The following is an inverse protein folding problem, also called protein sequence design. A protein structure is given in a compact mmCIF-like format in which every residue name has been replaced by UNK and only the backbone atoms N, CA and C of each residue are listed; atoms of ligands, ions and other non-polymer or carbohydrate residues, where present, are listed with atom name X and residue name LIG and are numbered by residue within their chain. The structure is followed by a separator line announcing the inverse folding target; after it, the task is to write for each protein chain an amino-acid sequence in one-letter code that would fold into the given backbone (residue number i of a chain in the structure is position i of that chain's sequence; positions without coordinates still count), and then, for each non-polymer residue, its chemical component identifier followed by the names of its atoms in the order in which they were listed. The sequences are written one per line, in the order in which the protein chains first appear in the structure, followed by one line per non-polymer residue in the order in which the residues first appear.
data_IF_051947237311
#
_entry.id   IF_051947237311
#
_cell.length_a   1.000
_cell.length_b   1.000
_cell.length_c   1.000
_cell.angle_alpha   90.00
_cell.angle_beta   90.00
_cell.angle_gamma   90.00
#
_symmetry.space_group_name_H-M   'P 1'
#
loop_
_entity.id
_entity.type
_entity.pdbx_description
1 polymer ?
#
# COMPACT_ATOMS: atom_id res chain seq x y z
N UNK A 1 21.37 -33.23 54.18
CA UNK A 1 20.14 -32.40 53.64
C UNK A 1 20.76 -31.39 52.78
N UNK A 2 22.16 -30.65 53.47
CA UNK A 2 21.93 -28.98 52.85
C UNK A 2 22.54 -28.86 51.42
N UNK A 3 23.11 -29.99 50.47
CA UNK A 3 23.56 -29.49 49.72
C UNK A 3 22.74 -30.34 48.26
N UNK A 4 21.73 -30.92 48.20
CA UNK A 4 20.74 -31.26 47.43
C UNK A 4 19.91 -30.37 47.22
N UNK A 5 19.65 -29.71 48.47
CA UNK A 5 18.55 -28.07 48.41
C UNK A 5 19.53 -26.93 47.29
N UNK A 6 20.91 -26.70 47.67
CA UNK A 6 21.45 -25.37 46.95
C UNK A 6 21.96 -26.11 45.57
N UNK A 7 21.73 -27.16 44.84
CA UNK A 7 21.90 -27.96 43.98
C UNK A 7 20.53 -27.66 42.97
N UNK A 8 19.81 -27.74 43.17
CA UNK A 8 18.02 -27.98 42.52
C UNK A 8 17.39 -26.51 42.74
N UNK A 9 17.39 -25.68 43.66
CA UNK A 9 17.64 -24.54 43.84
C UNK A 9 18.36 -23.72 42.60
N UNK A 10 19.69 -23.96 42.54
CA UNK A 10 20.49 -23.04 41.52
C UNK A 10 20.10 -23.69 40.05
N UNK A 11 20.00 -25.15 39.90
CA UNK A 11 19.13 -25.53 38.84
C UNK A 11 17.95 -24.86 38.01
N UNK A 12 17.36 -24.26 38.96
CA UNK A 12 15.86 -23.75 38.47
C UNK A 12 15.67 -22.41 38.66
N UNK A 13 16.72 -21.93 39.19
CA UNK A 13 17.32 -20.42 38.74
C UNK A 13 18.11 -20.19 37.57
N UNK A 14 18.73 -20.78 36.65
CA UNK A 14 19.47 -20.98 35.64
C UNK A 14 18.40 -21.53 34.44
N UNK A 15 17.37 -22.16 34.73
CA UNK A 15 16.89 -22.90 33.78
C UNK A 15 15.35 -21.38 33.93
N UNK A 16 15.33 -20.72 34.72
CA UNK A 16 14.50 -18.98 34.52
C UNK A 16 14.79 -18.31 34.15
N UNK A 17 16.10 -17.91 34.30
CA UNK A 17 16.86 -16.74 33.35
C UNK A 17 17.29 -17.35 31.81
N UNK A 18 17.61 -18.78 31.59
CA UNK A 18 17.41 -19.20 30.29
C UNK A 18 16.47 -18.93 29.65
N UNK A 19 15.32 -19.61 30.17
CA UNK A 19 13.73 -19.47 29.71
C UNK A 19 13.61 -17.82 29.45
N UNK A 20 13.51 -16.83 30.29
CA UNK A 20 13.60 -15.35 30.02
C UNK A 20 14.77 -14.98 28.85
N UNK A 21 15.59 -15.45 28.93
CA UNK A 21 16.31 -14.66 27.97
C UNK A 21 16.24 -15.40 26.44
N UNK A 22 15.60 -16.52 26.61
CA UNK A 22 14.98 -17.02 25.32
C UNK A 22 13.76 -16.62 25.01
N UNK A 23 12.62 -15.89 25.90
CA UNK A 23 11.19 -15.29 25.65
C UNK A 23 11.74 -14.18 25.12
N UNK A 24 12.93 -13.27 26.03
CA UNK A 24 13.28 -12.22 25.32
C UNK A 24 14.06 -11.77 23.86
N UNK A 25 14.37 -13.08 23.49
CA UNK A 25 15.48 -12.78 22.25
C UNK A 25 13.94 -13.02 21.02
N UNK A 26 13.06 -14.00 21.36
CA UNK A 26 11.84 -14.49 20.51
C UNK A 26 11.03 -13.18 20.43
N UNK A 27 10.76 -12.75 21.25
CA UNK A 27 9.84 -11.11 21.17
C UNK A 27 10.99 -10.60 20.59
N UNK A 28 12.06 -10.07 20.58
CA UNK A 28 12.74 -9.36 19.84
C UNK A 28 12.91 -9.35 18.74
N UNK A 29 12.86 -10.78 18.55
CA UNK A 29 13.40 -11.04 16.94
C UNK A 29 11.72 -11.12 16.10
N UNK A 30 11.06 -11.36 16.64
CA UNK A 30 9.24 -11.08 16.09
C UNK A 30 8.91 -9.66 15.87
N UNK A 31 9.51 -8.96 16.88
CA UNK A 31 9.23 -7.18 16.71
C UNK A 31 10.36 -6.61 15.89
N UNK A 32 11.33 -7.36 15.32
CA UNK A 32 12.40 -6.87 14.37
C UNK A 32 11.39 -7.45 13.21
N UNK A 33 11.14 -9.14 12.89
CA UNK A 33 10.42 -8.87 11.70
C UNK A 33 9.18 -8.10 11.34
N UNK A 34 8.50 -8.10 12.18
CA UNK A 34 7.04 -7.18 12.12
C UNK A 34 7.47 -5.84 11.77
N UNK A 35 8.73 -5.30 12.24
CA UNK A 35 8.94 -3.86 11.90
C UNK A 35 10.07 -3.93 10.18
N UNK A 36 10.27 -4.83 10.10
CA UNK A 36 10.96 -4.75 8.81
C UNK A 36 10.58 -5.43 7.60
N UNK A 37 9.38 -6.40 7.40
CA UNK A 37 8.27 -6.31 6.82
C UNK A 37 7.21 -6.64 6.68
N UNK A 38 6.25 -5.98 7.67
CA UNK A 38 4.91 -5.68 7.85
C UNK A 38 5.27 -3.63 8.14
N UNK A 39 5.93 -3.19 8.62
CA UNK A 39 5.45 -1.63 8.61
C UNK A 39 6.66 -1.38 7.53
N UNK A 40 7.84 -1.67 7.47
CA UNK A 40 8.38 -0.74 6.35
C UNK A 40 7.57 -1.48 5.06
N UNK A 41 6.95 -2.28 4.89
CA UNK A 41 6.07 -2.88 3.84
C UNK A 41 4.95 -1.49 3.31
N UNK A 42 4.60 -0.60 3.99
CA UNK A 42 3.51 0.66 3.76
C UNK A 42 4.42 1.91 3.78
N UNK A 43 5.95 1.84 4.20
CA UNK A 43 6.16 3.12 3.90
C UNK A 43 7.09 3.48 2.86
N UNK A 44 7.06 4.44 2.35
CA UNK A 44 7.73 4.49 1.13
C UNK A 44 9.09 5.66 1.78
N UNK A 45 10.56 5.53 1.53
CA UNK A 45 11.41 6.42 1.45
C UNK A 45 11.47 7.54 0.18
N UNK A 46 10.90 8.09 0.08
CA UNK A 46 10.25 9.24 -1.37
C UNK A 46 11.21 8.57 -2.12
N UNK A 47 11.44 7.90 -2.87
CA UNK A 47 11.98 7.85 -4.34
C UNK A 47 10.79 8.89 -4.79
N UNK A 48 11.68 9.78 -5.18
CA UNK A 48 11.14 10.73 -6.91
C UNK A 48 10.58 10.14 -7.19
N UNK A 49 9.18 10.95 -7.39
CA UNK A 49 8.13 10.65 -8.22
C UNK A 49 8.69 10.39 -9.46
N UNK A 50 8.37 9.10 -10.03
CA UNK A 50 9.06 8.81 -11.64
C UNK A 50 8.27 9.97 -12.43
N UNK A 51 9.10 10.63 -13.79
CA UNK A 51 8.39 11.50 -14.24
C UNK A 51 7.60 11.68 -15.31
N UNK A 52 6.42 12.41 -15.12
CA UNK A 52 5.10 12.09 -15.70
C UNK A 52 5.48 11.21 -17.03
N UNK A 53 4.76 10.38 -17.58
CA UNK A 53 5.24 9.80 -18.19
C UNK A 53 4.29 10.43 -19.72
N UNK A 54 5.00 10.99 -20.52
CA UNK A 54 4.44 11.35 -21.89
C UNK A 54 3.29 10.68 -22.39
N UNK A 55 2.27 10.93 -22.25
CA UNK A 55 1.16 9.80 -22.70
C UNK A 55 0.69 10.83 -23.77
N UNK A 56 0.55 10.01 -25.01
CA UNK A 56 -0.73 10.33 -26.04
C UNK A 56 -1.67 11.25 -25.56
N UNK A 57 -2.50 12.15 -26.83
CA UNK A 57 -3.18 13.06 -26.54
C UNK A 57 -4.63 11.94 -26.41
N UNK A 58 -5.02 11.85 -24.48
CA UNK A 58 -5.67 11.75 -24.62
C UNK A 58 -7.88 12.08 -25.13
N UNK A 59 -8.67 11.31 -25.73
CA UNK A 59 -9.98 11.80 -26.00
C UNK A 59 -10.43 12.54 -25.00
N UNK A 60 -11.36 13.86 -25.32
CA UNK A 60 -12.25 14.16 -24.63
C UNK A 60 -13.23 13.43 -24.93
N UNK A 61 -14.23 13.56 -23.37
CA UNK A 61 -15.45 13.13 -23.59
C UNK A 61 -16.20 13.47 -22.56
N UNK A 62 -17.50 14.14 -23.41
CA UNK A 62 -19.13 14.55 -22.75
C UNK A 62 -19.33 14.60 -21.66
N UNK A 63 -19.17 12.83 -21.63
CA UNK A 63 -19.99 12.42 -19.97
C UNK A 63 -18.96 11.78 -19.40
N UNK A 64 -19.33 11.37 -17.96
CA UNK A 64 -17.95 11.10 -17.04
C UNK A 64 -18.27 9.34 -16.75
N UNK A 65 -19.06 8.83 -16.80
CA UNK A 65 -19.92 7.29 -16.94
C UNK A 65 -18.76 6.59 -18.28
N UNK A 66 -19.44 7.56 -19.59
CA UNK A 66 -18.36 6.94 -20.54
C UNK A 66 -16.51 6.77 -20.56
N UNK A 67 -16.32 7.65 -19.62
CA UNK A 67 -15.02 8.01 -19.79
C UNK A 67 -14.41 6.71 -18.36
N UNK A 68 -14.88 6.93 -17.61
CA UNK A 68 -14.62 5.52 -16.37
C UNK A 68 -15.18 4.28 -17.15
N UNK A 69 -16.21 3.93 -17.82
CA UNK A 69 -16.27 2.81 -18.31
C UNK A 69 -15.44 2.64 -19.46
N UNK A 70 -14.54 3.62 -20.38
CA UNK A 70 -13.47 3.39 -21.08
C UNK A 70 -12.22 2.86 -20.26
N UNK A 71 -11.70 3.70 -19.32
CA UNK A 71 -10.60 3.31 -18.58
C UNK A 71 -10.87 2.47 -17.77
N UNK A 72 -11.98 1.41 -17.75
CA UNK A 72 -12.25 -0.07 -16.41
C UNK A 72 -12.16 -0.89 -17.77
N UNK A 73 -12.72 -0.78 -18.82
CA UNK A 73 -12.16 -1.79 -19.77
C UNK A 73 -10.79 -2.09 -20.28
N UNK A 74 -10.38 -1.75 -19.88
CA UNK A 74 -8.67 -2.04 -20.73
C UNK A 74 -8.01 -3.06 -19.90
N UNK A 75 -7.13 -3.93 -20.27
CA UNK A 75 -6.29 -4.71 -19.02
C UNK A 75 -5.14 -3.99 -18.33
N UNK A 76 -5.63 -4.15 -16.94
CA UNK A 76 -4.05 -3.34 -16.64
C UNK A 76 -2.83 -4.03 -16.93
N UNK A 77 -2.34 -3.89 -17.54
CA UNK A 77 -0.80 -4.63 -17.74
C UNK A 77 0.18 -3.78 -17.52
N UNK A 78 0.17 -2.23 -16.90
CA UNK A 78 0.70 -1.90 -15.91
C UNK A 78 0.66 -0.54 -15.47
N UNK A 79 1.48 0.03 -14.82
CA UNK A 79 1.01 1.29 -13.96
C UNK A 79 0.55 2.46 -14.68
N UNK A 80 0.58 2.53 -15.51
CA UNK A 80 -0.11 3.87 -16.09
C UNK A 80 -1.51 3.50 -16.19
N UNK A 81 -2.04 2.28 -16.92
CA UNK A 81 -3.53 2.10 -16.86
C UNK A 81 -3.85 1.55 -15.57
N UNK A 82 -3.45 0.91 -14.50
CA UNK A 82 -3.27 0.69 -13.28
C UNK A 82 -3.99 1.94 -12.70
N UNK A 83 -3.34 3.14 -13.27
CA UNK A 83 -3.83 4.81 -12.60
C UNK A 83 -4.79 5.30 -13.02
N UNK A 84 -5.01 5.44 -14.19
CA UNK A 84 -6.02 5.61 -14.26
C UNK A 84 -7.12 4.82 -14.08
N UNK A 85 -7.23 3.70 -14.40
CA UNK A 85 -8.46 3.03 -13.59
C UNK A 85 -8.30 3.19 -12.08
N UNK A 86 -7.88 3.27 -11.69
CA UNK A 86 -7.59 3.90 -9.99
C UNK A 86 -8.76 4.93 -9.73
N UNK A 87 -7.89 6.31 -10.57
CA UNK A 87 -8.82 7.41 -10.42
C UNK A 87 -10.03 7.38 -10.91
N UNK A 88 -10.47 6.77 -11.99
CA UNK A 88 -12.29 6.31 -12.58
C UNK A 88 -12.97 5.56 -11.22
N UNK A 89 -12.32 4.72 -10.52
CA UNK A 89 -12.74 3.83 -9.55
C UNK A 89 -13.38 5.06 -8.22
N UNK A 90 -12.35 5.93 -7.95
CA UNK A 90 -12.36 6.95 -7.04
C UNK A 90 -13.33 8.33 -7.49
N UNK A 91 -13.84 8.33 -8.91
CA UNK A 91 -14.63 9.52 -8.82
C UNK A 91 -13.44 10.46 -9.32
N UNK A 92 -12.24 10.73 -9.57
CA UNK A 92 -11.13 11.62 -9.97
C UNK A 92 -10.76 12.53 -8.72
N UNK A 93 -11.16 11.92 -7.25
CA UNK A 93 -11.06 12.47 -6.30
C UNK A 93 -9.98 11.94 -5.83
N UNK A 94 -9.20 12.87 -4.74
CA UNK A 94 -8.68 12.44 -3.43
C UNK A 94 -9.62 11.91 -2.47
N UNK A 95 -9.31 10.74 -2.12
CA UNK A 95 -10.38 10.41 -1.00
C UNK A 95 -10.50 10.56 -0.08
N UNK A 96 -9.33 11.88 0.56
CA UNK A 96 -9.14 12.75 1.68
C UNK A 96 -10.04 13.83 1.53
N UNK A 97 -8.95 14.52 0.63
CA UNK A 97 -9.90 16.14 0.73
C UNK A 97 -11.03 16.30 -0.08
N UNK A 98 -11.53 14.96 -1.13
CA UNK A 98 -12.30 15.45 -2.31
C UNK A 98 -11.69 16.22 -3.43
N UNK A 99 -10.63 17.05 -3.55
CA UNK A 99 -9.79 17.80 -4.67
C UNK A 99 -9.68 16.95 -5.53
N UNK A 100 -10.12 17.52 -6.86
CA UNK A 100 -10.47 16.58 -7.67
C UNK A 100 -8.82 16.61 -8.96
N UNK A 101 -8.67 15.51 -9.86
CA UNK A 101 -7.24 15.17 -10.38
C UNK A 101 -7.59 16.21 -11.70
N UNK A 102 -6.93 17.37 -11.59
CA UNK A 102 -6.89 18.13 -12.70
C UNK A 102 -6.25 17.71 -13.66
N UNK A 103 -5.73 17.07 -14.12
CA UNK A 103 -5.69 16.61 -16.14
C UNK A 103 -7.22 15.88 -16.24
N UNK A 104 -7.60 14.93 -15.47
CA UNK A 104 -9.12 14.57 -16.00
C UNK A 104 -10.36 15.91 -15.62
N UNK A 105 -9.93 16.77 -14.95
CA UNK A 105 -11.06 17.95 -15.33
C UNK A 105 -11.05 18.68 -16.51
N UNK A 106 -9.85 18.95 -16.68
CA UNK A 106 -9.37 19.56 -18.07
C UNK A 106 -9.75 18.79 -19.42
N UNK A 107 -9.96 17.33 -19.03
CA UNK A 107 -10.08 16.51 -20.49
C UNK A 107 -11.69 16.36 -20.10
N UNK A 108 -12.71 16.19 -19.33
CA UNK A 108 -13.99 16.20 -19.29
C UNK A 108 -14.83 17.24 -18.78
N UNK A 109 -15.76 17.53 -19.77
CA UNK A 109 -15.95 18.90 -19.38
C UNK A 109 -17.44 19.06 -18.31
N UNK A 110 -17.97 18.05 -17.99
CA UNK A 110 -19.05 17.08 -16.97
C UNK A 110 -18.01 17.25 -15.82
N UNK A 111 -17.22 16.81 -15.60
CA UNK A 111 -16.10 16.97 -14.35
C UNK A 111 -15.90 18.38 -14.13
N UNK A 112 -15.57 19.02 -14.97
CA UNK A 112 -15.44 20.81 -14.72
C UNK A 112 -16.48 21.88 -14.16
N UNK A 113 -17.66 21.05 -14.83
CA UNK A 113 -18.73 21.31 -13.82
C UNK A 113 -19.23 21.15 -12.07
N UNK A 114 -18.91 19.34 -12.66
CA UNK A 114 -19.48 19.16 -10.76
C UNK A 114 -17.92 20.08 -10.09
N UNK A 115 -16.79 20.55 -10.41
CA UNK A 115 -15.82 20.87 -9.59
C UNK A 115 -16.43 22.02 -9.40
N UNK A 116 -17.16 23.16 -9.74
CA UNK A 116 -17.48 24.89 -9.94
C UNK A 116 -18.84 24.19 -8.44
N UNK A 117 -19.80 23.60 -9.10
CA UNK A 117 -20.77 22.79 -7.96
C UNK A 117 -20.54 22.52 -7.13
N UNK A 118 -19.11 21.54 -6.52
CA UNK A 118 -18.76 21.18 -5.66
C UNK A 118 -18.30 22.39 -4.52
N UNK A 119 -17.60 23.24 -5.15
CA UNK A 119 -16.89 24.25 -3.92
C UNK A 119 -15.58 23.32 -3.40
N UNK A 120 -15.19 22.23 -4.00
CA UNK A 120 -13.86 21.79 -3.90
C UNK A 120 -12.89 22.01 -5.17
N UNK A 121 -11.80 22.08 -4.75
CA UNK A 121 -10.50 22.66 -5.79
C UNK A 121 -10.02 21.45 -6.70
N UNK A 122 -9.17 21.56 -7.70
CA UNK A 122 -8.46 20.89 -8.32
C UNK A 122 -7.06 20.82 -8.02
N UNK A 123 -6.83 19.19 -8.46
CA UNK A 123 -4.75 19.79 -8.27
C UNK A 123 -4.25 18.34 -8.68
N UNK A 124 -2.66 18.24 -8.24
CA UNK A 124 -2.25 16.93 -8.46
C UNK A 124 -3.03 15.38 -7.81
N UNK A 125 -3.58 14.77 -8.25
CA UNK A 125 -3.81 13.95 -7.13
C UNK A 125 -3.64 12.53 -8.00
N UNK A 126 -2.58 11.32 -7.15
CA UNK A 126 -1.54 10.35 -7.41
C UNK A 126 -2.70 8.89 -7.34
N UNK A 127 -2.19 7.72 -8.11
CA UNK A 127 -2.54 6.56 -7.66
C UNK A 127 -0.99 5.83 -6.60
N UNK A 128 -1.71 5.91 -5.09
CA UNK A 128 -0.63 5.61 -4.02
C UNK A 128 -0.79 4.14 -4.37
N UNK A 129 0.60 3.59 -4.27
CA UNK A 129 0.12 2.45 -3.28
C UNK A 129 0.24 1.92 -1.90
N UNK A 130 -0.66 1.50 -1.26
CA UNK A 130 -1.38 0.45 0.11
C UNK A 130 0.05 0.18 0.33
N UNK A 131 0.65 -1.23 -0.46
CA UNK A 131 1.93 -1.25 -0.21
C UNK A 131 2.93 -0.90 -1.08
N UNK A 132 4.01 -0.53 -0.35
CA UNK A 132 5.24 0.07 -1.46
C UNK A 132 5.41 -0.59 -2.57
N UNK A 133 5.56 0.26 -3.39
CA UNK A 133 6.08 -0.78 -5.24
C UNK A 133 7.20 -1.25 -4.57
N UNK A 134 8.02 -0.78 -4.07
CA UNK A 134 9.59 -1.15 -3.83
C UNK A 134 9.90 -2.25 -3.64
N UNK A 135 9.04 -2.85 -3.01
CA UNK A 135 9.14 -3.82 -2.36
C UNK A 135 9.00 -5.76 -3.19
N UNK A 136 8.11 -5.21 -4.03
CA UNK A 136 7.76 -6.29 -5.43
C UNK A 136 7.97 -6.48 -6.13
N UNK A 137 8.08 -5.16 -6.78
CA UNK A 137 8.50 -4.56 -7.96
C UNK A 137 10.02 -4.92 -8.63
N UNK A 138 9.95 -5.62 -9.57
CA UNK A 138 11.21 -6.03 -10.15
C UNK A 138 11.95 -7.05 -9.04
N UNK A 139 11.52 -8.02 -8.55
CA UNK A 139 11.72 -8.73 -8.07
C UNK A 139 11.48 -10.01 -8.75
N UNK A 140 13.53 -10.00 -9.39
CA UNK A 140 13.53 -11.30 -9.86
C UNK A 140 14.50 -12.70 -9.67
N UNK A 141 15.45 -13.53 -10.48
CA UNK A 141 16.13 -14.27 -9.90
C UNK A 141 17.53 -13.54 -10.00
N UNK A 142 17.92 -12.28 -10.12
CA UNK A 142 18.86 -11.58 -10.09
C UNK A 142 19.24 -10.19 -9.22
N UNK A 143 17.76 -10.08 -8.80
CA UNK A 143 17.69 -8.75 -7.96
C UNK A 143 18.66 -9.42 -6.21
N UNK A 144 18.84 -8.03 -5.97
CA UNK A 144 19.64 -8.41 -4.46
C UNK A 144 18.75 -9.25 -3.50
N UNK A 145 19.69 -10.03 -3.04
CA UNK A 145 19.15 -10.55 -2.01
C UNK A 145 18.10 -9.90 -1.05
N UNK A 146 18.52 -8.97 -0.16
CA UNK A 146 18.57 -7.99 0.82
C UNK A 146 16.74 -7.82 -0.13
N UNK A 147 16.29 -7.42 -0.97
CA UNK A 147 14.93 -7.18 -1.93
C UNK A 147 14.40 -8.40 -1.64
N UNK A 148 15.02 -9.36 -2.36
CA UNK A 148 14.19 -10.36 -2.17
C UNK A 148 13.97 -10.95 -1.35
N UNK A 149 14.46 -11.00 0.14
CA UNK A 149 14.30 -11.22 1.91
C UNK A 149 12.91 -10.14 1.96
N UNK A 150 13.01 -9.52 1.48
CA UNK A 150 12.02 -7.84 2.04
C UNK A 150 10.76 -8.59 1.21
N UNK A 151 10.62 -8.85 -0.01
CA UNK A 151 9.59 -9.90 -0.31
C UNK A 151 9.22 -10.71 0.06
N UNK A 152 10.02 -11.64 0.10
CA UNK A 152 9.60 -12.90 0.92
C UNK A 152 8.86 -12.99 2.56
N UNK A 153 10.03 -12.27 3.21
CA UNK A 153 9.25 -11.82 4.55
C UNK A 153 7.76 -10.99 4.25
N UNK A 154 7.60 -10.23 4.06
CA UNK A 154 6.04 -9.78 3.78
C UNK A 154 5.25 -10.44 3.35
N UNK A 155 5.85 -11.13 2.08
CA UNK A 155 4.01 -12.31 1.96
C UNK A 155 4.06 -13.44 2.98
N UNK A 156 5.27 -13.82 3.96
CA UNK A 156 5.13 -14.65 4.98
C UNK A 156 4.42 -13.97 5.79
N UNK A 157 4.40 -13.12 6.12
CA UNK A 157 2.98 -12.08 7.09
C UNK A 157 2.04 -12.40 6.43
N UNK A 158 1.86 -11.79 5.39
CA UNK A 158 0.63 -12.08 5.09
C UNK A 158 -0.11 -13.33 5.18
N UNK A 159 0.40 -14.42 5.18
CA UNK A 159 0.18 -15.93 4.88
C UNK A 159 0.10 -15.83 6.84
N UNK A 160 1.12 -15.80 8.12
CA UNK A 160 1.14 -16.02 9.28
C UNK A 160 -0.72 -15.43 9.52
N UNK A 161 -0.84 -13.60 9.32
CA UNK A 161 -1.91 -13.16 8.87
C UNK A 161 -3.73 -14.21 8.94
N UNK A 162 -3.19 -15.07 8.28
CA UNK A 162 -4.28 -15.65 7.29
C UNK A 162 -5.01 -14.74 6.27
N UNK A 163 -3.76 -14.04 5.08
CA UNK A 163 -4.54 -12.83 4.36
C UNK A 163 -3.65 -13.83 3.51
N UNK A 164 -4.23 -15.10 3.05
CA UNK A 164 -3.52 -15.92 1.93
C UNK A 164 -4.02 -15.40 0.45
N UNK A 165 -5.24 -14.51 0.63
CA UNK A 165 -6.07 -14.01 -0.71
C UNK A 165 -5.50 -12.92 -1.45
N UNK A 166 -4.86 -12.15 0.00
CA UNK A 166 -4.05 -10.56 -0.53
C UNK A 166 -2.67 -11.18 -1.12
N UNK A 167 -2.49 -12.17 -0.55
CA UNK A 167 -0.61 -12.96 -0.67
C UNK A 167 -0.99 -13.16 -2.37
N UNK A 168 -1.89 -13.97 -2.56
CA UNK A 168 -1.70 -14.39 -4.15
C UNK A 168 -2.52 -13.50 -4.93
N UNK A 169 -3.02 -12.41 -4.77
CA UNK A 169 -3.22 -10.91 -6.04
C UNK A 169 -2.02 -10.23 -5.67
N UNK A 170 -0.99 -10.46 -4.84
CA UNK A 170 0.44 -9.76 -5.26
C UNK A 170 1.24 -11.06 -5.92
N UNK A 171 1.15 -12.10 -6.16
CA UNK A 171 1.83 -12.69 -6.45
C UNK A 171 1.30 -13.36 -8.25
N UNK A 172 0.07 -12.34 -8.32
CA UNK A 172 0.12 -12.12 -10.15
C UNK A 172 0.75 -11.56 -11.11
N UNK A 173 0.96 -11.74 -11.92
CA UNK A 173 1.49 -10.75 -13.03
C UNK A 173 0.74 -9.47 -12.75
N UNK A 174 2.07 -8.21 -12.22
CA UNK A 174 1.33 -6.66 -12.30
C UNK A 174 1.03 -6.67 -10.79
N UNK A 175 0.91 -7.49 -10.11
CA UNK A 175 0.19 -7.55 -8.40
C UNK A 175 0.39 -6.58 -7.76
N UNK A 176 1.66 -6.49 -8.05
CA UNK A 176 2.06 -4.72 -7.20
C UNK A 176 0.97 -3.62 -7.97
N UNK A 177 0.96 -3.35 -8.84
CA UNK A 177 -0.01 -2.49 -9.28
C UNK A 177 -1.90 -2.60 -9.41
N UNK A 178 -2.09 -3.99 -8.64
CA UNK A 178 -3.36 -3.74 -8.51
C UNK A 178 -4.25 -3.13 -8.22
N UNK A 179 -5.57 -2.71 -8.51
CA UNK A 179 -6.29 -1.77 -8.07
C UNK A 179 -6.62 -1.99 -6.87
N UNK A 180 -6.57 -3.05 -6.01
CA UNK A 180 -6.68 -3.36 -4.47
C UNK A 180 -5.66 -2.94 -3.61
N UNK A 181 -4.54 -2.81 -4.62
CA UNK A 181 -2.96 -1.99 -3.73
C UNK A 181 -2.72 -0.55 -4.20
N UNK A 182 -4.14 -0.02 -5.06
CA UNK A 182 -4.04 1.59 -5.24
C UNK A 182 -5.22 2.31 -4.66
N UNK A 183 -4.74 3.12 -4.43
CA UNK A 183 -5.72 4.51 -3.67
C UNK A 183 -5.49 5.58 -4.28
N UNK A 184 -6.34 6.83 -4.78
CA UNK A 184 -6.37 7.89 -4.78
C UNK A 184 -6.09 8.85 -3.93
N UNK A 185 -4.89 9.43 -3.86
CA UNK A 185 -4.40 10.62 -2.50
C UNK A 185 -3.67 11.84 -3.31
N UNK A 186 -4.44 13.03 -2.74
CA UNK A 186 -3.53 14.08 -3.38
C UNK A 186 -2.36 14.55 -2.97
N UNK A 187 -1.44 15.17 -3.60
CA UNK A 187 0.09 15.49 -2.96
C UNK A 187 0.65 15.94 -1.62
N UNK A 188 -0.68 16.84 -0.93
CA UNK A 188 -0.67 17.07 0.06
C UNK A 188 -1.08 15.32 1.35
N UNK A 189 -1.74 14.63 0.68
CA UNK A 189 -2.21 13.76 1.99
C UNK A 189 -1.20 12.37 1.57
N UNK A 190 -0.27 12.13 0.41
CA UNK A 190 -0.03 11.06 0.26
C UNK A 190 1.74 11.21 1.19
N UNK A 191 2.52 12.04 1.60
CA UNK A 191 3.39 11.45 2.29
C UNK A 191 2.52 11.61 3.75
N UNK A 192 1.62 12.10 4.44
CA UNK A 192 0.98 11.20 5.35
C UNK A 192 0.30 9.36 5.28
N UNK A 193 0.39 9.35 4.63
CA UNK A 193 -0.03 7.84 4.26
C UNK A 193 1.58 7.12 4.40
N UNK A 194 2.39 7.46 3.22
CA UNK A 194 3.28 6.71 3.29
C UNK A 194 4.35 7.02 4.91
N UNK A 195 3.90 7.61 5.37
CA UNK A 195 4.75 8.20 7.12
C UNK A 195 3.78 7.57 8.02
N UNK A 196 2.73 6.91 7.57
CA UNK A 196 2.13 6.64 8.67
C UNK A 196 1.21 7.38 9.67
N UNK A 197 1.06 8.71 9.49
CA UNK A 197 0.67 9.51 10.22
C UNK A 197 -0.89 9.58 9.68
N UNK A 198 -1.27 8.89 8.60
CA UNK A 198 -2.91 8.75 8.34
C UNK A 198 -2.95 7.04 7.85
N UNK A 199 -4.12 6.30 8.48
CA UNK A 199 -5.13 5.01 8.06
C UNK A 199 -5.85 5.28 7.99
N UNK A 200 -6.42 4.18 6.80
CA UNK A 200 -8.05 4.24 6.69
C UNK A 200 -8.38 3.62 7.17
N UNK A 201 -9.89 3.77 8.00
CA UNK A 201 -10.82 2.22 8.46
C UNK A 201 -11.62 1.91 7.03
N UNK A 202 -11.98 0.36 7.09
CA UNK A 202 -12.96 -0.19 5.67
C UNK A 202 -14.63 0.61 6.71
N UNK A 203 -15.33 0.75 5.49
CA UNK A 203 -16.92 1.23 6.00
C UNK A 203 -17.61 0.07 5.34
N UNK A 204 -19.17 -0.30 5.27
CA UNK A 204 -20.18 -0.72 4.85
C UNK A 204 -19.84 -0.79 3.14
N UNK A 205 -19.70 0.77 2.58
CA UNK A 205 -19.48 0.86 1.34
C UNK A 205 -18.23 0.56 0.93
N UNK A 206 -18.01 -0.35 -0.49
CA UNK A 206 -16.55 -0.62 -1.32
C UNK A 206 -16.01 0.82 -1.36
N UNK A 207 -15.06 0.79 -1.33
CA UNK A 207 -14.19 2.03 -1.82
C UNK A 207 -14.09 3.50 -1.10
N UNK A 208 -15.13 2.94 0.10
CA UNK A 208 -15.32 3.95 0.95
C UNK A 208 -14.39 3.59 2.38
N UNK A 209 -13.99 4.93 2.78
CA UNK A 209 -13.31 4.53 4.62
C UNK A 209 -13.25 6.23 5.04
N UNK A 210 -13.16 5.85 6.28
CA UNK A 210 -13.04 6.93 7.46
C UNK A 210 -11.60 6.73 7.88
N UNK A 211 -11.13 8.01 7.92
CA UNK A 211 -9.89 8.91 8.05
C UNK A 211 -9.82 9.21 9.70
#
# INVERSE_FOLDING_TARGET
MSETIATTLSKEIFHDAKRDLTVNSLVYTLGASYRDYLINSFRTTYTKSSPPSERPSQPSFDRIEDHILEQLKSASSSYSTSREKVLARDGYQCKVTRFWHQRSVAAVAELAQLVDESGYGSGEVQACHIVNEAIMQGVDRDSPETKKRAAAGFLRILDTFGLSEVKNDFLKENGIHSLKNLISLSNAIHPEFDDLCLWFEPTDTEHTYTV
#
